data_IF_637768738985
#
_entry.id   IF_637768738985
#
_cell.length_a   1.000
_cell.length_b   1.000
_cell.length_c   1.000
_cell.angle_alpha   90.00
_cell.angle_beta   90.00
_cell.angle_gamma   90.00
#
_symmetry.space_group_name_H-M   'P 1'
#
loop_
_entity.id
_entity.type
_entity.pdbx_description
1 polymer ?
#
# COMPACT_ATOMS: atom_id res chain seq x y z
N UNK A 1 4.57 -10.02 6.57
CA UNK A 1 3.10 -10.28 5.69
C UNK A 1 2.00 -11.06 5.97
N UNK A 2 0.58 -10.48 5.96
CA UNK A 2 0.28 -11.90 6.52
C UNK A 2 -0.37 -11.88 5.51
N UNK A 3 -0.78 -10.92 4.76
CA UNK A 3 -1.95 -10.66 3.01
C UNK A 3 -0.62 -10.14 2.47
N UNK A 4 -0.76 -10.42 1.23
CA UNK A 4 0.24 -9.55 0.34
C UNK A 4 -0.47 -9.78 -1.19
N UNK A 5 -0.77 -8.63 -1.99
CA UNK A 5 -1.63 -8.58 -3.20
C UNK A 5 -0.19 -7.62 -3.78
N UNK A 6 -0.04 -9.09 -4.83
CA UNK A 6 0.97 -8.65 -6.18
C UNK A 6 0.41 -9.36 -7.37
N UNK A 7 1.11 -8.89 -8.28
CA UNK A 7 0.46 -8.55 -10.04
C UNK A 7 1.52 -8.82 -10.41
N UNK A 8 3.19 -9.40 -10.18
CA UNK A 8 4.21 -9.40 -10.74
C UNK A 8 5.27 -8.38 -10.75
N UNK A 9 6.65 -8.91 -11.21
CA UNK A 9 7.78 -7.96 -10.87
C UNK A 9 7.60 -7.00 -12.42
N UNK A 10 8.67 -6.24 -12.62
CA UNK A 10 8.58 -5.78 -13.87
C UNK A 10 8.51 -6.42 -14.91
N UNK A 11 8.98 -7.27 -15.43
CA UNK A 11 8.85 -8.08 -16.13
C UNK A 11 7.57 -8.84 -16.99
N UNK A 12 7.43 -9.10 -15.58
CA UNK A 12 5.87 -9.85 -15.98
C UNK A 12 4.67 -9.07 -16.23
N UNK A 13 4.76 -7.43 -15.29
CA UNK A 13 3.76 -6.60 -15.77
C UNK A 13 3.70 -6.42 -16.59
N UNK A 14 5.04 -5.87 -17.64
CA UNK A 14 5.21 -5.27 -19.11
C UNK A 14 4.69 -6.32 -19.91
N UNK A 15 4.76 -7.62 -19.78
CA UNK A 15 4.57 -8.50 -20.70
C UNK A 15 2.73 -8.95 -20.66
N UNK A 16 2.58 -9.39 -19.67
CA UNK A 16 1.39 -9.96 -19.04
C UNK A 16 -0.01 -8.52 -18.75
N UNK A 17 0.52 -7.35 -18.58
CA UNK A 17 -0.58 -6.37 -18.17
C UNK A 17 -1.78 -6.63 -17.82
N UNK A 18 -1.82 -7.65 -16.78
CA UNK A 18 -3.13 -8.00 -15.76
C UNK A 18 -2.88 -7.82 -14.54
N UNK A 19 -3.82 -6.96 -13.74
CA UNK A 19 -4.05 -6.75 -12.17
C UNK A 19 -4.13 -7.79 -11.54
N UNK A 20 -3.93 -7.65 -10.10
CA UNK A 20 -5.03 -8.30 -9.15
C UNK A 20 -6.10 -7.40 -8.94
N UNK A 21 -7.24 -7.95 -9.47
CA UNK A 21 -8.33 -7.21 -9.06
C UNK A 21 -9.80 -7.68 -8.36
N UNK A 22 -10.93 -7.17 -7.85
CA UNK A 22 -11.83 -7.78 -7.05
C UNK A 22 -11.49 -8.54 -6.33
N UNK A 23 -10.65 -8.37 -5.33
CA UNK A 23 -10.35 -9.07 -4.29
C UNK A 23 -11.25 -8.82 -2.77
N UNK A 24 -11.43 -9.91 -2.36
CA UNK A 24 -12.18 -9.42 -0.86
C UNK A 24 -11.86 -10.20 0.00
N UNK A 25 -11.21 -9.27 1.19
CA UNK A 25 -10.14 -9.83 2.55
C UNK A 25 -11.56 -9.29 3.47
N UNK A 26 -12.34 -10.80 4.27
CA UNK A 26 -13.02 -9.95 5.38
C UNK A 26 -13.08 -11.11 6.73
N UNK A 27 -13.64 -10.59 7.28
CA UNK A 27 -13.86 -11.07 8.93
C UNK A 27 -12.57 -11.92 9.05
N UNK A 28 -11.29 -11.49 8.89
CA UNK A 28 -9.75 -11.94 9.33
C UNK A 28 -8.92 -11.60 10.70
N UNK A 29 -8.53 -12.31 11.05
CA UNK A 29 -7.67 -11.65 12.21
C UNK A 29 -6.12 -11.92 11.65
N UNK A 30 -5.66 -11.09 11.97
CA UNK A 30 -4.09 -10.64 11.82
C UNK A 30 -3.31 -10.20 13.13
N UNK A 31 -2.49 -11.54 13.24
CA UNK A 31 -1.77 -11.01 15.09
C UNK A 31 -0.20 -11.60 14.82
N UNK A 32 0.73 -10.91 15.53
CA UNK A 32 2.05 -10.81 15.68
C UNK A 32 2.74 -11.23 14.58
N UNK A 33 2.33 -9.85 13.76
CA UNK A 33 3.54 -10.13 12.56
C UNK A 33 3.86 -8.81 11.71
N UNK A 34 4.08 -8.85 10.39
CA UNK A 34 5.11 -7.56 9.96
C UNK A 34 3.94 -6.68 9.12
N UNK A 35 2.84 -7.37 8.30
CA UNK A 35 2.24 -6.53 7.59
C UNK A 35 0.70 -6.85 7.92
N UNK A 36 -0.34 -6.53 7.94
CA UNK A 36 -1.62 -7.10 8.10
C UNK A 36 -2.39 -7.52 6.84
N UNK A 37 -2.13 -6.08 6.04
CA UNK A 37 -2.48 -6.35 4.22
C UNK A 37 -1.70 -5.57 3.65
N UNK A 38 -0.58 -6.44 2.76
CA UNK A 38 0.51 -5.36 2.36
C UNK A 38 -0.25 -5.58 0.62
N UNK A 39 0.12 -4.62 -0.24
CA UNK A 39 -0.02 -4.17 -1.61
C UNK A 39 1.63 -3.85 -2.27
N UNK A 40 1.91 -4.89 -3.24
CA UNK A 40 3.57 -4.97 -3.60
C UNK A 40 4.61 -6.04 -2.71
N UNK A 41 5.72 -5.49 -3.21
CA UNK A 41 6.18 -4.53 -4.04
C UNK A 41 5.99 -4.61 -5.53
N UNK A 42 5.73 -6.22 -5.28
CA UNK A 42 5.96 -6.92 -7.23
C UNK A 42 4.13 -6.50 -7.33
N UNK A 43 4.03 -5.39 -7.70
CA UNK A 43 2.81 -4.81 -8.21
C UNK A 43 2.46 -3.63 -9.48
N UNK A 44 3.59 -4.42 -10.49
CA UNK A 44 3.64 -3.85 -11.92
C UNK A 44 2.67 -4.31 -12.71
N UNK A 45 1.72 -5.12 -12.41
CA UNK A 45 0.71 -5.39 -13.24
C UNK A 45 -0.83 -4.49 -12.70
N UNK A 46 -0.44 -3.00 -11.74
CA UNK A 46 -1.60 -3.11 -10.96
C UNK A 46 -2.44 -3.77 -9.59
N UNK A 47 -2.74 -2.95 -8.96
CA UNK A 47 -4.16 -3.71 -8.09
C UNK A 47 -5.12 -2.89 -8.00
N UNK A 48 -6.44 -3.40 -8.31
CA UNK A 48 -8.03 -2.61 -8.64
C UNK A 48 -8.81 -3.23 -7.49
N UNK A 49 -9.84 -2.87 -7.20
CA UNK A 49 -11.03 -3.03 -6.36
C UNK A 49 -10.57 -4.48 -5.75
N UNK A 50 -9.60 -3.69 -4.43
CA UNK A 50 -9.35 -4.30 -3.18
C UNK A 50 -10.33 -4.18 -2.06
N UNK A 51 -10.81 -4.80 -1.40
CA UNK A 51 -12.24 -4.19 -0.48
C UNK A 51 -11.40 -5.42 1.01
N UNK A 52 -10.71 -4.83 1.92
CA UNK A 52 -10.04 -5.41 3.41
C UNK A 52 -11.83 -4.53 4.30
N UNK A 53 -12.38 -5.60 4.93
CA UNK A 53 -13.25 -5.12 5.95
C UNK A 53 -13.36 -6.01 6.97
N UNK A 54 -14.28 -5.69 7.79
CA UNK A 54 -14.76 -6.41 9.16
C UNK A 54 -13.28 -7.07 9.61
N UNK A 55 -12.38 -7.18 9.56
CA UNK A 55 -10.73 -7.43 10.10
C UNK A 55 -10.44 -6.88 11.78
N UNK A 56 -9.74 -7.53 11.83
CA UNK A 56 -9.16 -7.06 13.45
C UNK A 56 -7.58 -7.49 12.89
N UNK A 57 -6.45 -6.58 13.07
CA UNK A 57 -4.90 -6.57 13.29
C UNK A 57 -5.29 -6.25 15.02
N UNK A 58 -3.63 -6.80 15.27
CA UNK A 58 -3.33 -7.19 16.43
C UNK A 58 -2.08 -7.23 16.55
N UNK A 59 -1.29 -6.59 17.61
CA UNK A 59 0.54 -6.78 17.37
C UNK A 59 1.02 -6.95 15.52
N UNK A 60 0.90 -5.89 15.07
CA UNK A 60 1.59 -6.00 13.87
C UNK A 60 2.12 -4.83 13.89
N UNK A 61 3.33 -4.81 12.39
CA UNK A 61 3.95 -3.21 12.51
C UNK A 61 3.45 -2.76 11.68
N UNK A 62 2.59 -2.83 10.80
CA UNK A 62 1.97 -2.38 9.68
C UNK A 62 0.23 -2.56 9.91
N UNK A 63 -1.02 -2.26 9.60
CA UNK A 63 -2.16 -2.16 8.87
C UNK A 63 -2.15 -2.44 7.72
N UNK A 64 -2.37 -1.50 7.06
CA UNK A 64 -2.30 -1.44 5.28
C UNK A 64 -1.06 -1.05 5.17
N UNK A 65 -0.06 -1.42 4.31
CA UNK A 65 1.34 -1.14 3.53
C UNK A 65 1.35 -1.34 2.27
N UNK A 66 1.28 -0.46 1.56
CA UNK A 66 1.62 0.23 0.35
C UNK A 66 3.46 0.05 -0.07
N UNK A 67 3.64 -0.96 -0.61
CA UNK A 67 5.23 -0.31 -1.31
C UNK A 67 4.89 -0.69 -2.84
N UNK A 68 5.73 0.63 -3.15
CA UNK A 68 5.95 0.78 -4.84
C UNK A 68 7.32 1.63 -4.86
N UNK A 69 7.40 1.63 -6.04
CA UNK A 69 8.44 2.71 -6.52
C UNK A 69 8.86 3.17 -8.10
N UNK A 70 9.37 3.81 -8.22
CA UNK A 70 10.13 4.51 -9.44
C UNK A 70 10.87 2.85 -10.36
N UNK A 71 10.39 2.99 -11.61
CA UNK A 71 10.79 1.74 -12.68
C UNK A 71 10.11 1.06 -12.62
N UNK A 72 8.66 0.37 -11.34
CA UNK A 72 7.36 -0.23 -11.52
C UNK A 72 6.68 -0.73 -12.43
N UNK A 73 6.47 0.41 -13.54
CA UNK A 73 5.68 0.50 -15.12
C UNK A 73 4.76 1.45 -14.82
N UNK A 74 4.30 1.71 -15.76
CA UNK A 74 2.85 2.32 -16.09
C UNK A 74 1.75 1.74 -15.53
N UNK A 75 1.86 0.46 -15.84
CA UNK A 75 0.40 -0.60 -15.58
C UNK A 75 0.94 -0.66 -13.94
N UNK A 76 1.38 -0.60 -13.37
CA UNK A 76 1.63 -0.37 -11.90
C UNK A 76 0.43 0.36 -10.91
N UNK A 77 -0.36 0.75 -11.32
CA UNK A 77 -1.49 1.45 -10.90
C UNK A 77 -2.48 0.63 -9.82
N UNK A 78 -2.57 1.54 -8.47
CA UNK A 78 -3.24 1.20 -7.47
C UNK A 78 -4.67 2.02 -7.29
N UNK A 79 -5.61 1.20 -7.70
CA UNK A 79 -7.07 1.97 -7.74
C UNK A 79 -8.41 1.40 -6.67
N UNK A 80 -9.45 2.07 -6.02
CA UNK A 80 -10.37 1.61 -5.70
C UNK A 80 -9.83 0.68 -4.33
N UNK A 81 -8.54 1.13 -3.73
CA UNK A 81 -8.36 -0.22 -2.47
C UNK A 81 -9.12 0.96 -1.21
N UNK A 82 -9.93 -0.35 -0.63
CA UNK A 82 -10.99 0.11 0.61
C UNK A 82 -10.58 -0.67 1.59
N UNK A 83 -10.69 -0.52 2.90
CA UNK A 83 -10.63 -0.97 4.24
C UNK A 83 -11.33 -0.27 5.06
N UNK A 84 -12.26 -0.53 5.53
CA UNK A 84 -13.42 -0.01 6.10
C UNK A 84 -13.86 -1.42 7.31
N UNK A 85 -14.12 -0.68 8.79
CA UNK A 85 -14.77 -1.47 9.86
C UNK A 85 -13.71 -2.47 10.12
N UNK A 86 -12.75 -1.77 10.17
CA UNK A 86 -11.49 -2.59 11.28
C UNK A 86 -10.99 -2.06 12.48
N UNK A 87 -11.13 -2.76 13.24
CA UNK A 87 -10.07 -2.74 14.52
C UNK A 87 -8.58 -2.48 14.78
N UNK A 88 -7.93 -2.03 14.72
CA UNK A 88 -6.43 -2.01 15.26
C UNK A 88 -6.07 -1.60 16.34
N UNK A 89 -4.87 -3.26 17.08
CA UNK A 89 -4.99 -2.65 18.50
C UNK A 89 -3.18 -3.15 18.55
N UNK A 90 -2.47 -2.67 18.97
CA UNK A 90 -1.17 -2.39 19.25
C UNK A 90 -0.45 -2.28 17.59
N UNK A 91 -0.86 -1.81 16.94
CA UNK A 91 -0.48 -1.77 15.25
C UNK A 91 0.69 -0.68 15.69
N UNK A 92 1.94 -1.06 15.10
CA UNK A 92 3.30 0.40 15.67
C UNK A 92 2.47 1.75 14.36
N UNK A 93 2.14 1.11 13.34
CA UNK A 93 1.91 2.70 12.22
C UNK A 93 0.49 1.94 10.93
N UNK A 94 -0.55 2.20 11.57
CA UNK A 94 -2.19 1.62 11.14
C UNK A 94 -1.67 1.49 9.17
N UNK A 95 -1.03 2.83 8.76
CA UNK A 95 -1.49 2.94 7.66
C UNK A 95 0.06 3.50 7.17
N UNK A 96 0.75 2.65 6.05
CA UNK A 96 1.95 2.86 5.29
C UNK A 96 2.16 2.75 3.64
N UNK A 97 2.25 4.14 3.51
CA UNK A 97 2.37 4.24 1.84
C UNK A 97 4.40 4.13 1.78
N UNK A 98 4.69 3.82 1.10
CA UNK A 98 6.02 4.09 0.83
C UNK A 98 6.64 3.79 -1.03
N UNK A 99 6.75 5.20 -1.81
CA UNK A 99 7.02 5.02 -3.20
C UNK A 99 8.66 5.20 -3.38
N UNK A 100 8.85 5.12 -2.28
CA UNK A 100 10.78 4.86 -2.58
C UNK A 100 11.41 3.08 -2.04
N UNK A 101 9.96 2.46 -2.08
CA UNK A 101 10.48 1.45 -1.29
C UNK A 101 11.90 0.33 -2.29
N UNK A 102 12.83 0.15 -1.01
CA UNK A 102 14.48 -0.13 -1.82
C UNK A 102 13.96 -2.34 -1.95
N UNK A 103 13.62 -2.30 -3.25
CA UNK A 103 13.85 -3.50 -3.72
C UNK A 103 14.32 -3.91 -4.70
N UNK A 104 14.85 -5.03 -5.50
CA UNK A 104 15.69 -5.48 -6.18
C UNK A 104 16.82 -4.97 -6.37
N UNK A 105 17.95 -5.58 -7.05
CA UNK A 105 19.04 -4.79 -7.02
C UNK A 105 19.30 -3.26 -7.75
N UNK A 106 18.47 -2.70 -8.68
CA UNK A 106 18.06 -1.37 -8.44
C UNK A 106 17.63 -0.36 -7.42
N UNK A 107 17.06 -1.01 -6.50
CA UNK A 107 16.04 0.00 -5.46
C UNK A 107 17.26 1.02 -4.85
N UNK A 108 18.01 0.85 -4.97
CA UNK A 108 18.96 1.77 -3.84
C UNK A 108 19.81 2.77 -4.65
N UNK A 109 19.19 2.93 -5.96
CA UNK A 109 20.09 3.57 -7.07
C UNK A 109 19.38 5.32 -7.14
N UNK A 110 20.07 5.98 -7.13
CA UNK A 110 19.73 7.06 -7.17
C UNK A 110 18.60 7.75 -7.76
N UNK A 111 17.80 7.17 -9.05
CA UNK A 111 16.77 7.70 -10.03
C UNK A 111 15.61 6.65 -8.77
N UNK A 112 15.95 5.99 -8.27
CA UNK A 112 14.96 5.15 -7.00
C UNK A 112 14.49 5.83 -5.94
N UNK A 113 15.79 6.56 -5.35
CA UNK A 113 15.61 7.01 -3.65
C UNK A 113 15.74 8.56 -3.74
N UNK A 114 15.82 8.95 -5.08
CA UNK A 114 15.85 10.86 -5.15
C UNK A 114 14.40 11.29 -4.70
N UNK A 115 14.45 12.22 -4.17
CA UNK A 115 13.18 12.99 -3.50
C UNK A 115 12.86 14.17 -4.28
N UNK A 116 13.90 14.39 -5.57
CA UNK A 116 13.86 15.47 -6.08
C UNK A 116 12.81 14.83 -7.77
N UNK A 117 11.82 16.22 -7.79
CA UNK A 117 10.76 15.64 -9.15
C UNK A 117 11.54 15.28 -10.27
N UNK A 118 11.19 13.96 -11.10
CA UNK A 118 11.27 13.32 -12.09
C UNK A 118 10.47 13.39 -13.02
N UNK A 119 10.59 13.46 -14.52
CA UNK A 119 9.80 13.69 -15.51
C UNK A 119 8.93 11.98 -15.39
N UNK A 120 7.17 12.03 -15.10
CA UNK A 120 6.48 10.88 -15.50
C UNK A 120 6.96 9.83 -16.83
N UNK A 121 6.88 8.87 -16.85
CA UNK A 121 7.79 8.23 -17.86
C UNK A 121 6.79 6.68 -17.63
N UNK A 122 7.16 5.80 -18.80
CA UNK A 122 6.50 4.24 -18.90
C UNK A 122 7.14 3.55 -17.36
N UNK A 123 8.01 3.80 -16.40
CA UNK A 123 8.22 3.72 -15.31
C UNK A 123 7.57 3.66 -13.92
N UNK A 124 6.74 5.28 -14.34
CA UNK A 124 6.23 5.78 -13.29
C UNK A 124 4.88 4.64 -12.77
N UNK A 125 4.94 4.80 -12.02
CA UNK A 125 3.45 3.69 -10.79
C UNK A 125 2.89 4.75 -10.09
N UNK A 126 1.33 4.54 -10.29
CA UNK A 126 0.51 5.69 -9.91
C UNK A 126 -0.49 5.04 -8.51
N UNK A 127 -1.09 6.13 -7.77
CA UNK A 127 -1.93 5.66 -6.64
C UNK A 127 -3.26 6.61 -6.88
N UNK A 128 -4.11 6.02 -7.35
CA UNK A 128 -5.37 6.92 -7.75
C UNK A 128 -6.67 7.33 -6.66
N UNK A 129 -7.10 6.01 -5.75
CA UNK A 129 -7.60 5.99 -4.76
C UNK A 129 -7.78 4.91 -3.53
N UNK A 130 -7.47 5.77 -2.98
CA UNK A 130 -7.39 4.90 -1.43
C UNK A 130 -8.50 5.17 0.07
N UNK A 131 -9.70 4.72 -0.06
CA UNK A 131 -10.63 4.86 0.74
C UNK A 131 -10.40 4.22 2.39
N UNK A 132 -10.79 4.87 3.32
CA UNK A 132 -10.24 4.47 5.11
C UNK A 132 -11.56 4.81 5.57
N UNK A 133 -12.44 3.78 6.11
CA UNK A 133 -13.64 4.34 6.97
C UNK A 133 -13.58 3.00 7.89
N UNK A 134 -14.60 3.90 9.33
CA UNK A 134 -14.70 3.01 10.22
C UNK A 134 -13.53 2.26 10.79
N UNK A 135 -12.55 2.83 10.61
CA UNK A 135 -11.53 2.44 11.33
C UNK A 135 -10.83 2.38 12.54
N UNK A 136 -10.99 1.79 13.86
CA UNK A 136 -10.28 2.18 15.13
C UNK A 136 -8.98 1.75 14.77
N UNK A 137 -8.11 2.85 15.72
CA UNK A 137 -6.84 2.48 15.81
C UNK A 137 -6.62 2.60 17.10
N UNK A 138 -5.65 1.95 18.22
CA UNK A 138 -5.83 2.11 19.46
C UNK A 138 -4.03 1.13 20.16
N UNK A 139 -3.28 2.25 20.86
CA UNK A 139 -2.45 1.71 21.30
C UNK A 139 -1.45 1.50 20.28
N UNK A 140 -1.21 2.62 19.39
CA UNK A 140 -0.46 2.58 17.85
C UNK A 140 1.21 3.74 18.71
N UNK A 141 1.70 2.48 18.20
CA UNK A 141 3.37 3.21 19.36
C UNK A 141 4.08 3.95 18.17
N UNK A 142 4.36 3.89 16.98
CA UNK A 142 5.30 4.47 16.47
C UNK A 142 4.58 6.43 15.87
N UNK A 143 3.49 5.56 14.73
CA UNK A 143 3.14 6.64 14.15
C UNK A 143 1.12 6.36 13.67
N UNK A 144 0.54 7.28 13.73
CA UNK A 144 -0.78 7.12 13.09
C UNK A 144 -1.09 6.76 11.14
N UNK A 145 0.03 7.40 10.88
CA UNK A 145 0.39 7.00 9.18
C UNK A 145 1.09 7.86 8.89
N UNK A 146 2.03 6.74 7.88
CA UNK A 146 3.51 7.59 7.10
C UNK A 146 2.71 7.38 5.45
N UNK A 147 2.80 8.53 4.81
CA UNK A 147 2.26 8.62 3.36
C UNK A 147 3.91 9.11 2.49
N UNK A 148 4.31 8.26 2.07
CA UNK A 148 5.65 8.90 1.25
C UNK A 148 4.81 8.85 -0.38
N UNK A 149 4.79 9.43 -1.00
CA UNK A 149 4.15 9.98 -2.40
C UNK A 149 5.17 10.29 -3.67
N UNK A 150 5.49 9.95 -4.43
CA UNK A 150 6.93 10.48 -5.37
C UNK A 150 5.92 11.90 -5.93
N UNK A 151 6.86 12.72 -5.80
CA UNK A 151 6.97 14.05 -6.11
C UNK A 151 6.26 14.31 -7.70
N UNK A 152 6.60 13.79 -8.50
CA UNK A 152 6.17 13.42 -9.51
C UNK A 152 5.05 13.28 -10.14
N UNK A 153 4.27 12.04 -9.39
CA UNK A 153 3.26 10.89 -9.27
C UNK A 153 2.42 11.18 -7.99
N UNK A 154 1.78 12.50 -7.51
CA UNK A 154 1.53 12.25 -6.39
C UNK A 154 -0.02 11.30 -6.01
N UNK A 155 -0.32 10.56 -4.95
CA UNK A 155 -1.05 10.24 -4.55
C UNK A 155 -2.63 10.75 -5.19
N UNK A 156 -3.96 10.74 -6.03
CA UNK A 156 -4.16 11.70 -6.34
C UNK A 156 -5.68 11.31 -5.11
N UNK A 157 -6.09 10.38 -4.67
CA UNK A 157 -7.24 10.82 -3.72
C UNK A 157 -6.97 9.15 -2.33
N UNK A 158 -7.10 10.11 -1.08
CA UNK A 158 -6.97 9.60 0.17
C UNK A 158 -8.41 9.91 0.78
N UNK A 159 -9.09 9.13 0.86
CA UNK A 159 -10.12 9.35 1.83
C UNK A 159 -9.92 8.70 3.25
N UNK A 160 -10.22 9.46 4.21
CA UNK A 160 -10.35 9.60 5.89
C UNK A 160 -11.53 9.27 6.36
N UNK A 161 -12.63 8.95 6.62
CA UNK A 161 -13.47 8.69 7.31
C UNK A 161 -14.03 8.20 8.86
N UNK A 162 -14.26 8.75 9.74
CA UNK A 162 -14.11 7.91 11.13
C UNK A 162 -12.77 7.19 11.56
N UNK A 163 -12.18 7.29 11.74
CA UNK A 163 -10.68 6.97 11.63
C UNK A 163 -10.13 7.49 13.67
N UNK A 164 -11.01 7.30 14.32
CA UNK A 164 -10.76 7.57 15.75
C UNK A 164 -8.90 6.48 16.29
N UNK A 165 -8.09 7.51 16.07
CA UNK A 165 -6.35 6.54 16.33
C UNK A 165 -6.08 7.43 18.08
N UNK A 166 -5.25 6.41 18.91
CA UNK A 166 -4.83 6.85 20.44
C UNK A 166 -3.65 5.91 20.15
N UNK A 167 -2.43 6.37 20.93
CA UNK A 167 -1.30 5.84 21.70
C UNK A 167 -1.27 5.22 22.45
#
# INVERSE_FOLDING_TARGET
DFIAVKSGKIYMGKKYRTPSENIHIRQCLMENGHGAVTVGSEMAGGVKNLVVEECRFYDTDRGLRIKTRRGRGKDAVLDQIIFRKIDMDQVMTPFVINCFYFCDPDGKTEFVQSREKMPVDDGTPAILRLDFEDIKAQNCHVAAAYFDGLPEQKIEQIIMKNIPATY
#
